data_IF_240273860583
#
_entry.id   IF_240273860583
#
_cell.length_a   1.000
_cell.length_b   1.000
_cell.length_c   1.000
_cell.angle_alpha   90.00
_cell.angle_beta   90.00
_cell.angle_gamma   90.00
#
_symmetry.space_group_name_H-M   'P 1'
#
loop_
_entity.id
_entity.type
_entity.pdbx_description
1 polymer ?
#
# COMPACT_ATOMS: atom_id res chain seq x y z
N UNK A 1 2.81 12.17 -3.35
CA UNK A 1 2.75 10.61 -3.01
C UNK A 1 4.30 10.51 -2.81
N UNK A 2 4.27 9.57 -1.06
CA UNK A 2 5.35 9.40 -0.66
C UNK A 2 5.44 7.86 -0.44
N UNK A 3 6.41 7.16 -0.53
CA UNK A 3 7.00 5.85 -0.73
C UNK A 3 7.79 5.80 0.34
N UNK A 4 7.59 4.79 1.36
CA UNK A 4 8.65 4.16 2.52
C UNK A 4 8.67 2.86 2.23
N UNK A 5 10.16 2.26 1.89
CA UNK A 5 10.65 0.97 2.71
C UNK A 5 10.60 0.43 4.22
N UNK A 6 9.52 0.14 4.28
CA UNK A 6 8.93 -0.32 6.00
C UNK A 6 9.90 -1.45 6.34
N UNK A 7 10.29 -2.34 5.75
CA UNK A 7 11.33 -4.31 5.61
C UNK A 7 11.24 -4.74 4.63
N UNK A 8 12.48 -5.22 4.85
CA UNK A 8 13.03 -6.04 3.54
C UNK A 8 13.59 -7.57 4.26
N UNK A 9 13.55 -8.33 3.16
CA UNK A 9 14.82 -9.46 4.04
C UNK A 9 16.28 -9.05 3.98
N UNK A 10 16.52 -9.67 4.59
CA UNK A 10 18.40 -8.92 4.88
C UNK A 10 19.07 -9.38 3.60
N UNK A 11 20.24 -8.62 3.40
CA UNK A 11 21.11 -9.44 2.15
C UNK A 11 20.23 -9.58 1.27
N UNK A 12 19.54 -9.70 0.27
CA UNK A 12 18.40 -10.14 -0.90
C UNK A 12 18.75 -10.62 -1.52
N UNK A 13 20.29 -10.13 -2.37
CA UNK A 13 20.85 -10.29 -3.24
C UNK A 13 21.53 -12.06 -3.01
N UNK A 14 22.26 -11.69 -2.21
CA UNK A 14 22.87 -12.76 -1.47
C UNK A 14 21.61 -13.98 -1.09
N UNK A 15 20.86 -13.53 -0.65
CA UNK A 15 19.85 -14.92 -0.22
C UNK A 15 19.16 -15.09 -1.52
N UNK A 16 19.07 -14.98 -2.68
CA UNK A 16 18.91 -14.58 -4.08
C UNK A 16 19.50 -15.92 -4.58
N UNK A 17 20.63 -15.20 -4.98
CA UNK A 17 21.91 -15.74 -5.40
C UNK A 17 22.36 -17.20 -4.48
N UNK A 18 22.07 -17.27 -3.04
CA UNK A 18 22.76 -18.67 -2.19
C UNK A 18 21.14 -19.40 -2.79
N UNK A 19 20.03 -19.49 -2.43
CA UNK A 19 19.02 -19.96 -2.82
C UNK A 19 18.88 -20.96 -4.34
N UNK A 20 19.32 -19.78 -5.54
CA UNK A 20 19.78 -20.17 -6.55
C UNK A 20 20.74 -21.12 -7.34
N UNK A 21 22.27 -21.17 -6.26
CA UNK A 21 23.32 -22.11 -6.42
C UNK A 21 22.94 -23.40 -5.55
N UNK A 22 22.32 -23.25 -4.82
CA UNK A 22 21.71 -24.61 -3.84
C UNK A 22 21.20 -25.75 -4.92
N UNK A 23 20.76 -25.16 -5.95
CA UNK A 23 20.28 -25.99 -6.85
C UNK A 23 21.05 -27.47 -7.70
N UNK A 24 22.33 -25.90 -7.52
CA UNK A 24 23.31 -27.04 -8.40
C UNK A 24 24.81 -26.99 -7.83
N UNK A 25 24.84 -27.26 -6.85
CA UNK A 25 25.91 -27.19 -6.24
C UNK A 25 26.19 -28.14 -5.34
N UNK A 26 27.20 -28.59 -4.69
CA UNK A 26 27.37 -29.86 -4.04
C UNK A 26 27.86 -29.39 -2.73
N UNK A 27 28.46 -27.72 -2.46
CA UNK A 27 28.79 -27.55 -1.24
C UNK A 27 27.97 -27.72 -0.26
N UNK A 28 27.90 -27.44 1.04
CA UNK A 28 26.83 -27.31 2.03
C UNK A 28 26.55 -26.25 2.20
N UNK A 29 25.35 -25.37 2.78
CA UNK A 29 24.74 -24.54 2.76
C UNK A 29 25.58 -23.33 3.85
N UNK A 30 26.77 -23.46 4.32
CA UNK A 30 27.36 -22.38 5.10
C UNK A 30 28.11 -21.57 4.34
N UNK A 31 29.16 -22.76 3.42
CA UNK A 31 30.32 -22.46 2.67
C UNK A 31 30.07 -22.02 1.80
N UNK A 32 28.67 -22.38 0.52
CA UNK A 32 28.13 -21.55 -0.28
C UNK A 32 27.65 -19.88 0.23
N UNK A 33 27.18 -20.01 1.50
CA UNK A 33 26.89 -18.33 1.42
C UNK A 33 27.81 -17.55 1.85
N UNK A 34 28.99 -18.15 2.36
CA UNK A 34 29.90 -17.86 2.76
C UNK A 34 31.19 -17.08 1.96
N UNK A 35 30.75 -18.11 0.76
CA UNK A 35 31.59 -17.93 -0.48
C UNK A 35 30.98 -16.37 -1.16
N UNK A 36 29.93 -16.60 -0.82
CA UNK A 36 29.31 -14.90 -1.57
C UNK A 36 29.61 -13.71 -1.36
N UNK A 37 30.13 -13.03 -1.64
CA UNK A 37 30.56 -11.27 -1.77
C UNK A 37 29.28 -10.61 -2.46
N UNK A 38 29.02 -9.33 -1.18
CA UNK A 38 27.65 -8.28 -2.20
C UNK A 38 28.04 -8.66 -3.70
N UNK A 39 29.35 -8.35 -4.61
CA UNK A 39 29.47 -7.97 -5.82
C UNK A 39 28.51 -9.36 -6.76
N UNK A 40 29.70 -10.45 -5.87
CA UNK A 40 29.26 -11.67 -6.41
C UNK A 40 27.65 -12.04 -6.92
N UNK A 41 26.84 -11.45 -5.76
CA UNK A 41 25.81 -11.76 -5.43
C UNK A 41 24.79 -11.12 -6.07
N UNK A 42 25.56 -10.05 -6.59
CA UNK A 42 24.88 -8.63 -7.26
C UNK A 42 24.86 -8.89 -8.93
N UNK A 43 26.01 -9.49 -9.29
CA UNK A 43 26.17 -9.97 -10.49
C UNK A 43 25.47 -11.40 -11.04
N UNK A 44 25.63 -11.83 -9.75
CA UNK A 44 24.70 -13.23 -10.14
C UNK A 44 22.98 -13.18 -10.43
N UNK A 45 22.37 -12.05 -9.84
CA UNK A 45 21.15 -11.95 -9.70
C UNK A 45 20.63 -11.32 -10.86
N UNK A 46 21.54 -10.27 -11.51
CA UNK A 46 21.60 -9.68 -13.03
C UNK A 46 21.51 -10.36 -14.33
N UNK A 47 22.24 -11.67 -13.93
CA UNK A 47 22.57 -12.80 -14.57
C UNK A 47 21.22 -13.39 -14.47
N UNK A 48 20.39 -13.94 -13.54
CA UNK A 48 19.69 -14.40 -13.36
C UNK A 48 18.27 -13.32 -14.28
N UNK A 49 18.11 -12.68 -13.97
CA UNK A 49 17.20 -11.88 -13.77
C UNK A 49 17.40 -11.54 -15.61
N UNK A 50 18.05 -11.32 -16.66
CA UNK A 50 18.56 -11.32 -17.99
C UNK A 50 18.19 -12.84 -18.83
N UNK A 51 17.97 -14.00 -18.02
CA UNK A 51 17.89 -15.20 -18.69
C UNK A 51 16.50 -15.48 -17.87
N UNK A 52 15.68 -14.44 -17.31
CA UNK A 52 14.01 -15.06 -17.00
C UNK A 52 13.74 -15.95 -16.29
N UNK A 53 14.81 -16.28 -15.13
CA UNK A 53 15.09 -17.11 -14.20
C UNK A 53 14.42 -16.33 -12.83
N UNK A 54 13.15 -16.08 -12.73
CA UNK A 54 12.21 -15.12 -11.95
C UNK A 54 12.38 -16.41 -10.54
N UNK A 55 11.92 -17.25 -10.23
CA UNK A 55 11.31 -18.60 -9.25
C UNK A 55 12.90 -17.99 -8.00
N UNK A 56 13.61 -17.91 -8.25
CA UNK A 56 15.05 -17.36 -7.35
C UNK A 56 14.72 -16.23 -6.04
N UNK A 57 14.18 -15.39 -7.44
CA UNK A 57 13.90 -13.86 -7.17
C UNK A 57 12.47 -14.07 -5.53
N UNK A 58 11.41 -15.04 -6.20
CA UNK A 58 11.21 -15.24 -4.74
C UNK A 58 11.16 -15.37 -3.53
N UNK A 59 12.13 -15.70 -3.05
CA UNK A 59 13.11 -16.11 -1.60
C UNK A 59 13.14 -14.19 -0.81
N UNK A 60 12.75 -13.12 -1.57
CA UNK A 60 12.83 -12.10 -0.70
C UNK A 60 11.52 -11.42 -1.18
N UNK A 61 11.29 -10.45 -0.07
CA UNK A 61 10.15 -10.34 0.28
C UNK A 61 10.67 -8.37 0.79
N UNK A 62 9.83 -7.21 0.02
CA UNK A 62 9.64 -5.91 0.38
C UNK A 62 8.49 -5.36 0.66
N UNK A 63 8.47 -4.85 2.17
CA UNK A 63 7.00 -4.37 2.68
C UNK A 63 7.31 -2.72 2.54
N UNK A 64 6.29 -1.59 1.73
CA UNK A 64 6.45 -0.78 1.60
C UNK A 64 4.90 0.11 2.36
N UNK A 65 5.24 1.48 2.52
CA UNK A 65 4.12 2.03 3.25
C UNK A 65 4.08 3.13 2.32
N UNK A 66 3.15 3.06 1.18
CA UNK A 66 2.56 4.46 0.58
C UNK A 66 1.48 5.20 1.13
N UNK A 67 1.87 7.07 0.45
CA UNK A 67 1.16 7.36 1.29
C UNK A 67 0.44 8.85 0.13
N UNK A 68 -0.58 9.42 0.09
CA UNK A 68 -1.22 10.08 -0.76
C UNK A 68 -0.93 10.18 -2.30
N UNK A 69 -1.52 8.63 -2.72
CA UNK A 69 -2.19 8.31 -3.66
C UNK A 69 -3.86 8.84 -3.57
N UNK A 70 -4.27 8.76 -5.01
CA UNK A 70 -5.40 8.94 -4.94
C UNK A 70 -6.19 7.16 -4.82
N UNK A 71 -7.78 6.94 -4.10
CA UNK A 71 -8.29 6.26 -3.89
C UNK A 71 -8.56 5.10 -5.41
N UNK A 72 -8.68 5.96 -6.37
CA UNK A 72 -9.10 5.74 -7.89
C UNK A 72 -7.43 4.62 -8.05
N UNK A 73 -6.08 4.88 -7.56
CA UNK A 73 -5.08 4.50 -8.08
C UNK A 73 -5.01 3.29 -7.10
N UNK A 74 -5.36 3.60 -5.67
CA UNK A 74 -5.05 2.69 -4.41
C UNK A 74 -5.89 1.31 -4.92
N UNK A 75 -7.36 1.38 -5.72
CA UNK A 75 -8.16 0.57 -6.05
C UNK A 75 -7.22 -0.16 -7.14
N UNK A 76 -6.67 0.44 -8.25
CA UNK A 76 -6.03 -0.67 -9.25
C UNK A 76 -4.87 -1.49 -8.81
N UNK A 77 -4.56 -0.37 -7.30
CA UNK A 77 -2.78 -1.24 -7.04
C UNK A 77 -3.43 -2.44 -6.24
N UNK A 78 -4.29 -2.33 -5.70
CA UNK A 78 -4.73 -3.62 -5.10
C UNK A 78 -5.28 -4.99 -6.11
N UNK A 79 -5.36 -4.68 -7.10
CA UNK A 79 -5.63 -5.50 -7.66
C UNK A 79 -4.60 -6.40 -8.35
N UNK A 80 -3.12 -6.07 -8.62
CA UNK A 80 -2.45 -6.32 -8.93
C UNK A 80 -1.78 -7.90 -6.76
N UNK A 81 -2.08 -8.75 -8.06
CA UNK A 81 -2.18 -10.25 -7.30
C UNK A 81 -0.84 -11.00 -7.01
N UNK A 82 0.45 -9.76 -7.64
CA UNK A 82 1.63 -10.05 -6.96
C UNK A 82 2.36 -9.21 -5.73
N UNK A 83 1.59 -9.02 -4.89
CA UNK A 83 1.30 -8.38 -3.99
C UNK A 83 0.42 -8.93 -2.61
N UNK A 84 0.46 -8.69 -1.71
CA UNK A 84 -0.56 -8.80 -0.32
C UNK A 84 -0.28 -7.01 0.06
N UNK A 85 -1.91 -7.09 0.20
CA UNK A 85 -2.16 -5.18 0.48
C UNK A 85 -2.98 -5.08 1.54
N UNK A 86 -2.45 -4.04 2.50
CA UNK A 86 -3.29 -3.65 3.62
C UNK A 86 -4.01 -1.78 3.37
N UNK A 87 -5.05 -1.55 2.90
CA UNK A 87 -5.42 -1.07 2.67
C UNK A 87 -6.91 -0.01 3.30
N UNK A 88 -6.44 1.18 3.86
CA UNK A 88 -7.40 2.15 4.64
C UNK A 88 -8.00 2.33 4.47
N UNK A 89 -9.46 1.39 5.60
CA UNK A 89 -10.68 1.57 5.34
C UNK A 89 -11.59 2.46 5.43
N UNK A 90 -12.34 2.52 4.29
CA UNK A 90 -13.70 3.72 4.78
C UNK A 90 -14.54 3.39 5.32
N UNK A 91 -14.67 2.87 5.87
CA UNK A 91 -15.97 1.78 7.14
C UNK A 91 -15.20 2.08 8.12
N UNK A 92 -14.31 2.22 8.73
CA UNK A 92 -13.72 2.19 9.87
C UNK A 92 -12.77 3.40 10.51
N UNK A 93 -12.71 4.35 9.08
CA UNK A 93 -12.12 5.43 9.42
C UNK A 93 -13.13 6.24 8.98
N UNK A 94 -13.54 7.67 10.01
CA UNK A 94 -14.52 8.51 9.20
C UNK A 94 -13.48 9.88 8.98
N UNK A 95 -14.02 9.83 7.47
CA UNK A 95 -13.58 11.03 6.40
C UNK A 95 -14.04 12.42 6.73
N UNK A 96 -14.27 12.91 8.14
CA UNK A 96 -14.18 14.49 8.45
C UNK A 96 -13.22 15.65 7.94
N UNK A 97 -12.29 14.92 7.76
CA UNK A 97 -11.05 15.94 7.19
C UNK A 97 -10.08 14.98 6.04
N UNK A 98 -10.98 14.35 4.86
CA UNK A 98 -10.11 14.08 4.02
C UNK A 98 -9.14 14.55 3.24
N UNK A 99 -8.19 13.94 2.94
CA UNK A 99 -7.15 14.90 1.66
C UNK A 99 -7.19 14.01 0.67
N UNK A 100 -7.79 14.94 -0.87
CA UNK A 100 -8.01 14.62 -1.86
C UNK A 100 -6.31 14.71 -2.76
N UNK A 101 -6.48 13.99 -3.72
CA UNK A 101 -5.31 14.17 -4.33
C UNK A 101 -6.05 14.67 -5.99
N UNK A 102 -5.58 15.95 -6.25
CA UNK A 102 -5.68 16.75 -7.86
C UNK A 102 -5.04 16.15 -8.68
N UNK A 103 -5.61 15.47 -9.68
CA UNK A 103 -5.21 15.17 -11.05
C UNK A 103 -3.68 15.94 -11.42
N UNK A 104 -3.05 15.98 -12.31
CA UNK A 104 -2.30 16.98 -12.89
C UNK A 104 -2.87 17.85 -13.95
N UNK A 105 -3.30 17.12 -14.58
CA UNK A 105 -4.00 17.40 -15.63
C UNK A 105 -5.44 18.21 -15.55
N UNK A 106 -5.82 18.70 -14.30
CA UNK A 106 -6.63 19.37 -13.51
C UNK A 106 -5.93 20.64 -13.16
N UNK A 107 -4.56 20.07 -12.17
CA UNK A 107 -4.02 21.19 -11.78
C UNK A 107 -3.53 22.39 -12.71
N UNK A 108 -3.14 21.90 -14.05
CA UNK A 108 -2.46 22.33 -14.85
C UNK A 108 -3.16 23.56 -15.18
N UNK A 109 -4.34 24.04 -15.12
CA UNK A 109 -5.22 25.07 -15.38
C UNK A 109 -6.11 25.68 -14.57
N UNK A 110 -5.59 27.10 -14.11
CA UNK A 110 -6.11 27.86 -12.33
C UNK A 110 -8.14 27.48 -12.31
N UNK A 111 -8.48 28.04 -14.23
CA UNK A 111 -10.12 27.26 -13.53
C UNK A 111 -10.50 26.17 -13.42
N UNK A 112 -9.58 24.71 -13.93
CA UNK A 112 -10.31 23.44 -13.30
C UNK A 112 -9.16 23.45 -12.10
N UNK A 113 -8.39 23.81 -11.62
CA UNK A 113 -8.15 23.75 -10.16
C UNK A 113 -9.25 24.14 -9.09
N UNK A 114 -9.42 25.41 -9.28
CA UNK A 114 -10.48 26.31 -8.77
C UNK A 114 -11.45 25.39 -8.32
N UNK A 115 -12.97 25.17 -9.83
CA UNK A 115 -13.81 24.39 -9.70
C UNK A 115 -13.70 23.12 -9.08
N UNK A 116 -12.20 22.50 -9.13
CA UNK A 116 -12.31 20.95 -8.65
C UNK A 116 -11.96 20.86 -7.30
N UNK A 117 -11.27 22.30 -6.67
CA UNK A 117 -11.19 22.46 -5.06
C UNK A 117 -12.77 23.21 -4.65
N UNK A 118 -13.20 23.58 -4.81
CA UNK A 118 -14.58 24.05 -4.87
C UNK A 118 -15.77 23.15 -4.62
N UNK A 119 -15.81 21.68 -5.65
CA UNK A 119 -16.38 20.89 -5.96
C UNK A 119 -16.06 19.68 -4.39
N UNK A 120 -14.86 19.40 -4.10
CA UNK A 120 -14.46 18.62 -3.33
C UNK A 120 -14.82 19.75 -2.03
N UNK A 121 -14.59 20.69 -1.69
CA UNK A 121 -15.06 21.21 -0.38
C UNK A 121 -16.46 21.02 -0.49
N UNK A 122 -17.39 21.34 -1.51
CA UNK A 122 -18.90 20.94 -1.32
C UNK A 122 -19.37 19.69 -0.53
N UNK A 123 -18.54 18.60 -1.61
CA UNK A 123 -18.71 16.97 -1.31
C UNK A 123 -18.15 16.82 0.35
N UNK A 124 -17.17 17.42 0.67
CA UNK A 124 -17.01 16.86 2.35
C UNK A 124 -18.18 18.01 3.37
N UNK A 125 -18.35 18.68 2.83
CA UNK A 125 -19.25 19.59 3.56
C UNK A 125 -20.87 18.93 3.76
N UNK A 126 -21.40 18.58 2.47
CA UNK A 126 -22.25 17.43 2.09
C UNK A 126 -22.20 16.20 3.33
N UNK A 127 -21.35 15.71 3.27
CA UNK A 127 -20.70 14.59 3.50
C UNK A 127 -20.67 14.34 5.44
N UNK A 128 -20.38 15.94 5.79
CA UNK A 128 -21.15 16.03 7.25
C UNK A 128 -21.90 16.36 7.68
N UNK A 129 -22.86 17.00 6.98
CA UNK A 129 -24.46 17.20 7.02
C UNK A 129 -24.91 15.74 6.78
N UNK A 130 -24.80 14.94 6.14
CA UNK A 130 -25.57 13.62 5.58
C UNK A 130 -25.25 12.19 6.93
N UNK A 131 -23.98 12.78 7.57
CA UNK A 131 -23.25 11.92 8.91
C UNK A 131 -24.22 11.97 9.96
N UNK A 132 -24.12 13.89 10.25
CA UNK A 132 -24.94 14.10 11.47
C UNK A 132 -25.89 13.72 11.34
N UNK A 133 -26.93 14.14 10.41
CA UNK A 133 -28.20 13.80 10.55
C UNK A 133 -28.76 12.08 10.25
N UNK A 134 -27.68 11.43 9.76
CA UNK A 134 -27.88 10.03 10.29
C UNK A 134 -27.46 9.74 11.53
N UNK A 135 -26.43 10.35 12.03
CA UNK A 135 -26.30 9.64 13.69
C UNK A 135 -27.51 10.54 14.38
N UNK A 136 -28.06 11.71 14.13
CA UNK A 136 -28.99 12.28 15.12
C UNK A 136 -29.88 11.49 15.15
N UNK A 137 -30.53 10.88 13.85
CA UNK A 137 -31.52 9.58 13.63
C UNK A 137 -31.49 8.51 14.28
N UNK A 138 -30.17 7.58 14.09
CA UNK A 138 -29.99 6.54 14.91
C UNK A 138 -30.15 6.74 16.59
N UNK A 139 -29.48 7.72 17.38
CA UNK A 139 -29.41 7.96 18.22
C UNK A 139 -31.17 8.42 18.83
N UNK A 140 -31.77 8.64 17.85
CA UNK A 140 -33.42 9.04 18.64
C UNK A 140 -33.95 7.53 18.50
N UNK A 141 -33.29 6.81 17.47
CA UNK A 141 -33.69 5.72 17.45
C UNK A 141 -33.43 4.50 18.78
N UNK A 142 -32.62 4.69 18.88
CA UNK A 142 -31.84 3.69 20.04
C UNK A 142 -32.78 4.64 21.49
N UNK A 143 -32.87 6.17 21.40
CA UNK A 143 -33.32 6.45 22.82
C UNK A 143 -34.84 6.03 22.81
N UNK A 144 -35.57 5.84 21.97
CA UNK A 144 -37.10 5.36 21.73
C UNK A 144 -36.89 3.66 22.45
N UNK A 145 -36.18 2.89 22.11
CA UNK A 145 -35.86 1.57 22.30
C UNK A 145 -35.47 1.16 23.55
N UNK A 146 -36.79 1.17 24.70
CA UNK A 146 -36.41 0.99 26.33
C UNK A 146 -35.02 -0.19 26.39
N UNK A 147 -34.28 -0.06 26.45
CA UNK A 147 -33.17 -1.39 26.85
C UNK A 147 -31.46 -1.61 26.79
N UNK A 148 -30.79 -0.62 25.72
CA UNK A 148 -29.41 -0.84 25.48
C UNK A 148 -28.80 0.42 26.14
N UNK A 149 -28.23 0.35 27.40
CA UNK A 149 -27.35 1.85 27.11
C UNK A 149 -26.06 1.68 26.24
N UNK A 150 -25.81 2.87 25.93
CA UNK A 150 -24.41 2.87 25.10
C UNK A 150 -23.48 2.79 26.20
N UNK A 151 -23.13 2.23 25.80
CA UNK A 151 -21.60 1.65 26.54
C UNK A 151 -20.79 3.24 26.21
N UNK A 152 -19.94 3.58 27.12
CA UNK A 152 -18.88 4.72 27.48
C UNK A 152 -17.89 4.68 26.47
#
# INVERSE_FOLDING_TARGET
>A
MKVILLAHTPDPEKTIACAAKLCYSSSGIDSLYDSLTEEKAADFVEMLAGMGHESPIEHVSFTFGIEGISRACSHQLVRHRLASYSQKSQRYVSETQFSYVTPPAVSAAPETDKLYRETMEMIQQSYEKLRSAIVEKEIAAFARDDGWGIPE
#
